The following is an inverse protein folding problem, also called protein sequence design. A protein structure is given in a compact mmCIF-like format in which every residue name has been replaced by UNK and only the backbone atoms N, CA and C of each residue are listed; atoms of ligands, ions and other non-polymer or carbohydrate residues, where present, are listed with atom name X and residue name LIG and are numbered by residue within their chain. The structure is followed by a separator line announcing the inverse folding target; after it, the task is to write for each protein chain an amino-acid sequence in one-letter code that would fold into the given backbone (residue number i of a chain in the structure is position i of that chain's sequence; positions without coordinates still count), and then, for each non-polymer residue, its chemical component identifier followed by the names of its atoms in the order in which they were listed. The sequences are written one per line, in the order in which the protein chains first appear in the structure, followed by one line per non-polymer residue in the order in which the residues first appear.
data_IF_404345389843
#
_entry.id   IF_404345389843
#
_cell.length_a   1.000
_cell.length_b   1.000
_cell.length_c   1.000
_cell.angle_alpha   90.00
_cell.angle_beta   90.00
_cell.angle_gamma   90.00
#
_symmetry.space_group_name_H-M   'P 1'
#
loop_
_entity.id
_entity.type
_entity.pdbx_description
1 polymer ?
#
# COMPACT_ATOMS: atom_id res chain seq x y z
N UNK A 1 -5.25 4.08 -19.96
CA UNK A 1 -4.19 4.35 -18.85
C UNK A 1 -2.88 3.23 -19.42
N UNK A 2 -2.13 3.49 -18.83
CA UNK A 2 -0.99 1.79 -19.25
C UNK A 2 -1.52 0.97 -17.91
N UNK A 3 -2.04 0.26 -17.99
CA UNK A 3 -2.11 -0.92 -16.75
C UNK A 3 -1.11 -1.21 -15.95
N UNK A 4 -0.02 -0.77 -16.07
CA UNK A 4 0.82 -0.51 -15.12
C UNK A 4 0.57 0.59 -13.76
N UNK A 5 0.27 1.74 -14.62
CA UNK A 5 0.20 2.59 -13.39
C UNK A 5 -1.43 2.72 -13.28
N UNK A 6 -2.59 1.84 -13.94
CA UNK A 6 -4.12 1.53 -13.38
C UNK A 6 -4.10 0.81 -12.53
N UNK A 7 -3.13 -0.25 -12.72
CA UNK A 7 -3.21 -0.98 -11.82
C UNK A 7 -2.25 -1.36 -10.11
N UNK A 8 -1.44 -0.33 -10.41
CA UNK A 8 -0.68 0.22 -9.39
C UNK A 8 -1.56 1.01 -8.43
N UNK A 9 -2.48 2.41 -8.99
CA UNK A 9 -3.09 3.21 -8.07
C UNK A 9 -4.50 1.92 -7.59
N UNK A 10 -4.49 1.42 -8.28
CA UNK A 10 -5.87 0.32 -7.51
C UNK A 10 -5.48 -0.41 -6.35
N UNK A 11 -4.31 -1.15 -6.71
CA UNK A 11 -4.00 -1.54 -5.35
C UNK A 11 -3.65 -1.27 -4.13
N UNK A 12 -3.33 0.13 -4.41
CA UNK A 12 -2.44 0.73 -3.27
C UNK A 12 -3.43 2.29 -2.86
N UNK A 13 -4.67 1.70 -3.08
CA UNK A 13 -5.06 3.09 -2.41
C UNK A 13 -5.54 3.08 -0.95
N UNK A 14 -5.45 2.42 -0.39
CA UNK A 14 -5.47 2.18 0.81
C UNK A 14 -3.94 1.97 1.36
N UNK A 15 -3.08 1.96 0.91
CA UNK A 15 -1.55 2.59 1.36
C UNK A 15 -1.31 4.32 1.51
N UNK A 16 -1.87 4.60 0.39
CA UNK A 16 -1.81 6.11 0.29
C UNK A 16 -2.38 6.47 1.88
N UNK A 17 -3.50 6.02 2.48
CA UNK A 17 -4.06 6.48 3.25
C UNK A 17 -3.24 6.29 4.95
N UNK A 18 -2.77 5.22 4.80
CA UNK A 18 -1.73 4.53 5.36
C UNK A 18 -0.81 5.15 5.79
N UNK A 19 -0.15 5.73 4.23
CA UNK A 19 1.32 6.73 4.27
C UNK A 19 0.59 7.91 4.97
N UNK A 20 0.06 8.52 4.47
CA UNK A 20 -0.30 9.68 5.09
C UNK A 20 -0.63 9.63 6.76
N UNK A 21 -1.45 8.85 7.18
CA UNK A 21 -1.86 8.85 8.87
C UNK A 21 -0.14 8.24 9.49
N UNK A 22 0.57 7.76 8.40
CA UNK A 22 2.05 7.64 9.26
C UNK A 22 2.82 8.79 9.48
N UNK A 23 2.59 9.59 7.91
CA UNK A 23 3.04 10.83 7.94
C UNK A 23 3.11 11.86 9.00
N UNK A 24 1.89 11.55 9.56
CA UNK A 24 1.20 12.52 10.24
C UNK A 24 2.06 12.68 11.74
N UNK A 25 1.89 10.85 12.47
CA UNK A 25 2.34 10.59 13.66
C UNK A 25 4.06 10.90 13.76
N UNK A 26 4.56 10.64 12.35
CA UNK A 26 6.22 11.16 12.24
C UNK A 26 6.75 12.80 12.65
N UNK A 27 5.67 13.52 11.77
CA UNK A 27 5.45 14.64 11.99
C UNK A 27 5.42 15.43 13.62
N UNK A 28 4.38 14.91 14.42
CA UNK A 28 3.80 15.09 15.36
C UNK A 28 4.93 14.73 16.53
N UNK A 29 5.44 13.10 16.57
CA UNK A 29 6.41 12.60 17.85
C UNK A 29 7.71 12.58 17.10
N UNK A 30 8.34 13.27 16.29
CA UNK A 30 9.64 13.43 16.02
C UNK A 30 9.86 14.09 15.53
N UNK A 31 9.16 15.00 13.87
CA UNK A 31 9.44 16.46 13.65
C UNK A 31 9.74 17.49 14.31
N UNK A 32 8.50 17.57 15.08
CA UNK A 32 8.32 18.30 16.19
C UNK A 32 9.06 18.65 17.31
N UNK A 33 9.42 17.23 18.02
CA UNK A 33 10.53 17.17 18.67
C UNK A 33 11.87 17.67 18.91
N UNK A 34 12.05 17.31 17.84
CA UNK A 34 13.75 17.69 16.89
C UNK A 34 13.76 19.14 16.47
N UNK A 35 12.84 19.64 16.03
CA UNK A 35 12.65 20.95 15.40
C UNK A 35 12.66 21.86 16.64
N UNK A 36 12.03 21.67 17.44
CA UNK A 36 12.39 22.73 19.04
C UNK A 36 12.80 22.31 19.71
N UNK A 37 13.81 20.86 20.03
CA UNK A 37 14.96 21.25 20.62
C UNK A 37 16.07 21.72 19.87
N UNK A 38 16.20 21.99 18.67
CA UNK A 38 17.44 22.39 17.63
C UNK A 38 17.17 23.85 17.92
N UNK A 39 16.01 24.50 18.06
CA UNK A 39 15.66 25.77 18.25
C UNK A 39 16.57 26.25 19.48
N UNK A 40 15.98 25.29 20.93
CA UNK A 40 16.02 25.43 21.84
C UNK A 40 17.97 25.19 22.56
N UNK A 41 18.79 24.34 21.63
CA UNK A 41 19.97 24.31 21.61
C UNK A 41 20.75 25.17 20.70
N UNK A 42 20.20 25.99 19.95
CA UNK A 42 21.05 27.22 19.66
C UNK A 42 20.56 28.89 20.23
N UNK A 43 19.91 28.53 20.84
CA UNK A 43 19.50 29.43 21.42
C UNK A 43 20.64 31.19 22.32
N UNK A 44 21.78 29.93 22.47
CA UNK A 44 23.04 31.02 22.89
C UNK A 44 24.02 31.53 21.82
N UNK A 45 23.48 31.17 19.93
CA UNK A 45 23.38 31.24 18.90
C UNK A 45 24.86 30.58 18.77
N UNK A 46 25.05 29.65 19.72
CA UNK A 46 26.00 28.43 19.53
C UNK A 46 25.64 26.96 19.66
N UNK A 47 25.30 26.06 18.40
CA UNK A 47 24.76 24.92 19.06
C UNK A 47 25.33 23.72 19.73
N UNK A 48 24.67 23.49 21.08
CA UNK A 48 24.37 22.71 22.44
C UNK A 48 24.36 21.31 21.74
N UNK A 49 25.30 20.73 21.70
CA UNK A 49 24.94 19.21 21.47
C UNK A 49 24.31 18.52 22.87
N UNK A 50 24.95 18.70 23.85
CA UNK A 50 24.29 18.51 25.34
C UNK A 50 22.92 18.98 25.30
N UNK A 51 22.70 20.32 25.35
CA UNK A 51 21.03 21.17 25.44
C UNK A 51 20.09 20.17 24.67
N UNK A 52 20.74 19.67 23.70
CA UNK A 52 19.72 19.29 22.68
C UNK A 52 19.45 18.24 22.81
N UNK A 53 20.29 16.81 23.26
CA UNK A 53 19.81 15.70 23.53
C UNK A 53 18.81 15.75 24.90
N UNK A 54 19.50 16.38 26.01
CA UNK A 54 18.47 16.42 27.20
C UNK A 54 16.95 17.16 26.68
N UNK A 55 16.83 17.81 26.05
CA UNK A 55 15.57 18.88 25.86
C UNK A 55 14.99 17.95 24.14
N UNK A 56 15.33 17.39 24.10
CA UNK A 56 14.79 16.15 22.71
C UNK A 56 14.34 14.81 23.72
N UNK A 57 14.65 14.67 24.69
CA UNK A 57 14.38 13.40 25.03
C UNK A 57 13.14 13.68 26.24
N UNK A 58 12.79 14.72 26.27
CA UNK A 58 11.57 15.44 27.13
C UNK A 58 10.34 15.62 25.96
N UNK A 59 11.11 16.47 25.13
CA UNK A 59 9.98 17.26 24.13
C UNK A 59 9.33 15.60 23.06
N UNK A 60 10.03 14.27 23.24
CA UNK A 60 9.48 13.14 22.40
C UNK A 60 8.61 12.40 23.60
N UNK A 61 9.03 12.69 24.46
CA UNK A 61 7.79 12.09 25.69
C UNK A 61 6.40 13.08 25.60
N UNK A 62 6.63 14.37 25.35
CA UNK A 62 4.98 15.31 25.51
C UNK A 62 5.09 16.02 23.72
N UNK A 63 4.75 15.35 23.26
CA UNK A 63 4.87 16.10 21.94
C UNK A 63 3.76 16.35 21.26
N UNK A 64 2.90 16.91 22.34
CA UNK A 64 1.87 17.72 22.15
C UNK A 64 2.17 19.07 22.65
N UNK A 65 2.84 19.02 23.75
CA UNK A 65 3.05 20.29 24.40
C UNK A 65 4.15 20.91 23.90
N UNK A 66 5.12 19.90 23.11
CA UNK A 66 6.15 20.16 22.08
C UNK A 66 5.59 21.14 20.97
N UNK A 67 4.80 20.43 20.21
CA UNK A 67 3.82 21.28 19.11
C UNK A 67 3.44 23.34 19.79
N UNK A 68 2.68 23.08 21.03
CA UNK A 68 1.99 23.78 21.42
C UNK A 68 3.27 25.32 21.85
N UNK A 69 4.48 24.66 22.27
CA UNK A 69 5.75 25.64 22.76
C UNK A 69 6.21 26.00 20.96
N UNK A 70 6.08 25.05 20.24
CA UNK A 70 6.59 25.98 18.65
C UNK A 70 6.29 26.87 18.37
N UNK A 71 4.35 26.75 18.85
CA UNK A 71 3.99 28.33 18.05
C UNK A 71 4.20 29.23 19.24
N UNK A 72 4.52 29.22 20.48
CA UNK A 72 4.18 30.34 21.12
C UNK A 72 5.52 30.96 21.75
N UNK A 73 6.57 29.98 21.71
CA UNK A 73 7.58 30.82 21.73
C UNK A 73 8.94 30.39 20.69
N UNK A 74 8.37 30.88 19.30
CA UNK A 74 8.86 31.28 18.54
C UNK A 74 9.84 30.52 17.40
N UNK A 75 9.41 29.32 17.46
CA UNK A 75 10.58 27.75 16.53
C UNK A 75 9.40 27.56 15.50
N UNK A 76 9.12 28.40 14.87
CA UNK A 76 7.72 28.13 14.12
C UNK A 76 8.58 27.79 12.34
N UNK A 77 9.28 28.84 12.40
CA UNK A 77 10.36 28.59 11.08
C UNK A 77 11.13 27.77 11.39
N UNK A 78 11.90 26.99 12.53
CA UNK A 78 12.83 25.48 12.61
C UNK A 78 12.09 24.47 12.08
N UNK A 79 10.44 24.43 12.56
CA UNK A 79 9.68 23.72 12.41
C UNK A 79 9.28 23.19 11.28
N UNK A 80 8.81 24.32 10.29
CA UNK A 80 8.56 24.23 8.84
C UNK A 80 9.55 23.53 8.03
N UNK A 81 10.82 24.26 8.18
CA UNK A 81 12.36 24.07 7.69
C UNK A 81 12.63 22.65 7.63
N UNK A 82 12.18 21.77 9.11
CA UNK A 82 12.43 20.37 9.36
C UNK A 82 11.48 19.29 8.48
N UNK A 83 10.34 19.62 8.94
CA UNK A 83 9.51 19.33 8.11
C UNK A 83 9.04 19.04 6.71
N UNK A 84 9.37 20.08 6.40
CA UNK A 84 10.15 20.34 4.31
C UNK A 84 10.56 19.47 4.40
N UNK A 85 12.05 19.20 4.57
CA UNK A 85 13.11 18.25 4.93
C UNK A 85 12.69 16.85 5.04
N UNK A 86 12.06 16.99 6.33
CA UNK A 86 11.63 15.42 6.01
C UNK A 86 10.49 14.87 4.91
N UNK A 87 9.79 15.62 4.85
CA UNK A 87 8.56 15.18 3.86
C UNK A 87 8.86 15.01 2.29
N UNK A 88 10.18 15.60 2.13
CA UNK A 88 11.20 15.32 1.02
C UNK A 88 11.56 14.00 1.03
N UNK A 89 12.14 13.41 1.81
CA UNK A 89 12.96 12.28 2.10
C UNK A 89 11.85 10.96 1.93
N UNK A 90 10.72 11.92 3.03
CA UNK A 90 9.38 10.92 3.30
C UNK A 90 8.86 10.30 1.92
N UNK A 91 8.22 11.26 0.95
CA UNK A 91 8.05 11.01 -0.03
C UNK A 91 8.91 10.40 -1.34
N UNK A 92 9.84 10.65 -1.25
CA UNK A 92 11.15 9.77 -1.71
C UNK A 92 11.19 8.09 -1.39
N UNK A 93 11.12 7.83 -0.39
CA UNK A 93 11.00 6.38 0.05
C UNK A 93 9.73 6.35 -0.51
N UNK A 94 8.63 6.69 0.49
CA UNK A 94 7.06 6.64 -0.33
C UNK A 94 7.04 5.94 -2.17
N UNK A 95 7.47 6.72 -2.49
CA UNK A 95 7.62 6.95 -4.25
C UNK A 95 8.34 5.50 -4.56
N UNK A 96 9.80 5.20 -4.07
CA UNK A 96 10.63 3.61 -4.19
C UNK A 96 9.77 2.73 -3.87
N UNK A 97 8.84 2.50 -2.76
CA UNK A 97 8.03 1.50 -2.76
C UNK A 97 6.94 1.45 -3.03
N UNK A 98 6.66 2.70 -3.83
CA UNK A 98 5.37 2.66 -4.80
C UNK A 98 5.50 2.20 -6.02
N UNK A 99 7.20 2.51 -6.71
CA UNK A 99 7.19 2.05 -8.01
C UNK A 99 7.22 0.34 -7.80
N UNK A 100 8.30 -0.03 -6.72
CA UNK A 100 8.10 -1.30 -6.44
C UNK A 100 6.83 -2.78 -6.29
N UNK A 101 5.79 -1.43 -6.58
CA UNK A 101 4.83 -2.40 -5.98
C UNK A 101 4.08 -2.52 -7.38
N UNK A 102 4.29 -1.61 -8.44
CA UNK A 102 3.36 -1.44 -9.40
C UNK A 102 3.47 -3.09 -10.46
N UNK A 103 2.61 -3.63 -10.79
CA UNK A 103 2.24 -4.96 -11.51
C UNK A 103 2.97 -4.78 -12.89
N UNK A 104 4.05 -6.52 -12.32
CA UNK A 104 5.41 -6.42 -13.65
C UNK A 104 4.60 -6.99 -14.63
N UNK A 105 3.69 -7.41 -14.80
CA UNK A 105 2.88 -7.63 -16.64
C UNK A 105 1.48 -7.58 -16.16
N UNK A 106 0.61 -7.54 -17.16
CA UNK A 106 -1.20 -7.20 -16.99
C UNK A 106 -1.96 -8.19 -16.27
N UNK A 107 -1.26 -9.31 -15.93
CA UNK A 107 -1.93 -10.42 -15.45
C UNK A 107 -1.51 -10.60 -13.77
N UNK A 108 -0.80 -10.00 -12.90
CA UNK A 108 -0.20 -9.88 -12.04
C UNK A 108 -1.86 -9.82 -11.07
N UNK A 109 -1.82 -10.74 -10.18
CA UNK A 109 -3.31 -10.98 -8.77
C UNK A 109 -4.36 -11.21 -9.61
N UNK A 110 -3.76 -11.52 -11.00
CA UNK A 110 -5.68 -11.78 -11.66
C UNK A 110 -5.41 -13.24 -11.98
N UNK A 111 -5.81 -14.09 -10.57
CA UNK A 111 -6.16 -15.81 -10.79
C UNK A 111 -6.98 -16.21 -12.27
N UNK A 112 -5.89 -16.50 -13.21
CA UNK A 112 -6.51 -17.32 -14.07
C UNK A 112 -6.67 -18.97 -13.82
N UNK A 113 -7.59 -19.11 -13.18
CA UNK A 113 -8.79 -20.05 -13.53
C UNK A 113 -8.89 -21.08 -14.78
N UNK A 114 -8.74 -21.98 -15.39
CA UNK A 114 -8.85 -22.66 -16.38
C UNK A 114 -10.12 -22.55 -16.67
N UNK A 115 -11.31 -22.08 -15.82
CA UNK A 115 -12.54 -21.62 -16.74
C UNK A 115 -12.27 -20.67 -17.22
N UNK A 116 -11.90 -19.50 -17.81
CA UNK A 116 -11.43 -18.65 -18.55
C UNK A 116 -10.95 -18.83 -19.70
N UNK A 117 -10.04 -19.94 -19.89
CA UNK A 117 -9.58 -20.37 -21.31
C UNK A 117 -10.34 -20.94 -22.20
N UNK A 118 -11.67 -21.48 -21.42
CA UNK A 118 -13.22 -22.20 -22.06
C UNK A 118 -14.34 -21.58 -22.85
N UNK A 119 -14.04 -19.91 -22.39
CA UNK A 119 -14.62 -18.89 -22.81
C UNK A 119 -14.02 -18.82 -24.08
N UNK A 120 -14.71 -19.85 -25.74
CA UNK A 120 -14.98 -19.80 -26.55
C UNK A 120 -13.63 -20.77 -27.20
N UNK A 121 -13.17 -21.20 -26.35
CA UNK A 121 -12.68 -22.28 -26.47
C UNK A 121 -13.16 -23.63 -27.36
N UNK A 122 -12.66 -24.79 -27.82
CA UNK A 122 -13.80 -25.79 -28.67
C UNK A 122 -14.91 -26.50 -27.66
N UNK A 123 -16.35 -25.96 -28.03
CA UNK A 123 -17.47 -26.07 -27.35
C UNK A 123 -17.44 -28.02 -27.27
N UNK A 124 -17.22 -28.66 -26.30
CA UNK A 124 -16.99 -29.98 -25.91
C UNK A 124 -16.33 -30.69 -27.11
N UNK A 125 -14.97 -30.86 -27.08
CA UNK A 125 -13.32 -31.92 -27.12
C UNK A 125 -14.24 -32.96 -26.62
N UNK A 126 -15.06 -34.04 -26.66
CA UNK A 126 -15.19 -35.44 -26.22
C UNK A 126 -13.43 -36.29 -26.12
N UNK A 127 -13.06 -35.93 -24.94
CA UNK A 127 -11.71 -36.51 -24.96
C UNK A 127 -11.50 -37.88 -25.14
N UNK A 128 -12.62 -39.12 -24.95
CA UNK A 128 -12.48 -40.24 -24.84
C UNK A 128 -13.54 -40.57 -24.00
N UNK A 129 -14.40 -41.50 -24.50
CA UNK A 129 -15.39 -42.57 -23.96
C UNK A 129 -15.68 -42.41 -22.51
N UNK A 130 -14.41 -43.07 -21.86
CA UNK A 130 -13.22 -43.77 -21.15
C UNK A 130 -12.91 -41.97 -19.81
N UNK A 131 -12.83 -41.07 -20.17
CA UNK A 131 -11.83 -40.22 -19.78
C UNK A 131 -12.69 -38.73 -19.41
N UNK A 132 -14.10 -39.15 -19.09
CA UNK A 132 -14.97 -37.89 -18.14
C UNK A 132 -15.01 -36.53 -19.32
N UNK A 133 -16.23 -35.61 -18.77
CA UNK A 133 -16.39 -34.56 -19.48
C UNK A 133 -15.97 -33.30 -18.77
N UNK A 134 -15.25 -32.23 -19.28
CA UNK A 134 -14.80 -31.44 -18.39
C UNK A 134 -15.95 -29.86 -18.72
N UNK A 135 -16.68 -29.58 -17.88
CA UNK A 135 -17.60 -28.67 -17.60
C UNK A 135 -16.78 -27.12 -17.08
N UNK A 136 -17.27 -25.90 -17.99
CA UNK A 136 -16.72 -24.42 -17.88
C UNK A 136 -18.24 -23.57 -17.31
N UNK A 137 -18.18 -22.64 -16.67
CA UNK A 137 -18.72 -21.85 -16.22
C UNK A 137 -19.99 -21.33 -17.70
N UNK A 138 -21.02 -21.07 -17.36
CA UNK A 138 -21.94 -21.30 -18.59
C UNK A 138 -22.34 -22.31 -19.72
N UNK A 139 -21.52 -23.53 -19.89
CA UNK A 139 -21.52 -24.51 -20.21
C UNK A 139 -22.56 -25.90 -20.39
N UNK A 140 -23.26 -26.03 -20.54
CA UNK A 140 -24.55 -27.56 -19.98
C UNK A 140 -24.59 -28.52 -20.84
N UNK A 141 -24.37 -29.62 -20.09
CA UNK A 141 -24.23 -30.94 -20.62
C UNK A 141 -25.54 -31.30 -21.80
N UNK A 142 -25.55 -32.01 -22.34
CA UNK A 142 -26.95 -32.25 -23.22
C UNK A 142 -27.74 -33.03 -21.92
N UNK A 143 -28.87 -33.14 -22.08
CA UNK A 143 -30.03 -33.71 -21.36
C UNK A 143 -30.23 -35.16 -21.93
N UNK A 144 -29.57 -35.37 -22.99
CA UNK A 144 -29.58 -36.80 -23.79
C UNK A 144 -28.58 -38.07 -23.51
N UNK A 145 -27.41 -37.42 -22.78
CA UNK A 145 -26.38 -38.22 -22.64
C UNK A 145 -26.60 -38.85 -21.40
N UNK A 146 -27.28 -40.21 -21.61
CA UNK A 146 -27.31 -41.34 -21.01
C UNK A 146 -25.77 -42.23 -20.58
N UNK A 147 -25.19 -42.09 -19.69
CA UNK A 147 -24.03 -43.49 -18.86
C UNK A 147 -23.71 -42.73 -17.60
N UNK A 148 -22.95 -43.27 -16.73
CA UNK A 148 -22.15 -43.01 -15.68
C UNK A 148 -21.40 -41.84 -15.74
N UNK A 149 -21.71 -40.60 -16.22
CA UNK A 149 -20.65 -39.58 -16.22
C UNK A 149 -20.03 -38.86 -14.68
N UNK A 150 -18.47 -39.47 -15.04
CA UNK A 150 -18.05 -38.52 -14.04
C UNK A 150 -17.61 -36.97 -14.15
N UNK A 151 -18.82 -36.21 -13.78
CA UNK A 151 -18.17 -34.84 -13.61
C UNK A 151 -17.30 -33.88 -13.02
N UNK A 152 -16.53 -33.05 -13.35
CA UNK A 152 -15.80 -32.49 -12.36
C UNK A 152 -16.36 -30.82 -12.81
N UNK A 153 -16.89 -30.53 -11.70
CA UNK A 153 -17.32 -29.26 -11.58
C UNK A 153 -16.48 -27.89 -10.70
N UNK A 154 -15.77 -27.30 -11.86
CA UNK A 154 -14.73 -26.07 -11.79
C UNK A 154 -15.81 -25.14 -11.26
N UNK A 155 -15.97 -24.54 -9.81
CA UNK A 155 -16.46 -23.20 -9.49
C UNK A 155 -15.45 -22.41 -9.44
N UNK A 156 -15.94 -21.31 -9.22
CA UNK A 156 -15.31 -19.82 -8.83
C UNK A 156 -16.27 -19.47 -7.62
N UNK A 157 -15.13 -19.28 -6.50
CA UNK A 157 -15.79 -18.38 -5.37
C UNK A 157 -15.18 -16.68 -5.52
N UNK A 158 -15.97 -15.85 -5.85
CA UNK A 158 -15.52 -14.16 -6.02
C UNK A 158 -15.86 -13.93 -4.92
N UNK A 159 -15.37 -13.24 -4.06
CA UNK A 159 -15.56 -12.65 -2.72
C UNK A 159 -15.61 -11.20 -3.51
N UNK A 160 -17.05 -10.85 -3.43
CA UNK A 160 -17.38 -9.41 -4.29
C UNK A 160 -16.41 -8.00 -2.87
#
# INVERSE_FOLDING_TARGET
MNYKIEGAIKKNKNAFIICLILWLILAIVFVAPVAYSSFQANASGVFSLNTFMEVLVDNITNPFATLGNIFSKGATHNFVSTLIGFSIVYVIIFLVGFFKSTPKNEYTDIEHGSSDWSQKGEQYKILDKNKGIILAENNYLPVDKRGNVNVLVVGRFRFR
#
